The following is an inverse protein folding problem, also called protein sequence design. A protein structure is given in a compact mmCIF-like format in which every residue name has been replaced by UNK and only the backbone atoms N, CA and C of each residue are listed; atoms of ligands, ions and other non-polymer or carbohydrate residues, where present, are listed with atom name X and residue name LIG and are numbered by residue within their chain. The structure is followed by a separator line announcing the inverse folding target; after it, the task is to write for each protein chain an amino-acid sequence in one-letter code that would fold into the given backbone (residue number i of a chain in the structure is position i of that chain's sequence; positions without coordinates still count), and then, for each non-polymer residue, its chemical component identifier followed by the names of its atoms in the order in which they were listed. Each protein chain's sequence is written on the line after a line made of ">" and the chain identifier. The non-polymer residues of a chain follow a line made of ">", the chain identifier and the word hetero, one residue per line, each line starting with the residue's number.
data_IF_073546975943
#
_entry.id   IF_073546975943
#
_cell.length_a   1.000
_cell.length_b   1.000
_cell.length_c   1.000
_cell.angle_alpha   90.00
_cell.angle_beta   90.00
_cell.angle_gamma   90.00
#
_symmetry.space_group_name_H-M   'P 1'
#
loop_
_entity.id
_entity.type
_entity.pdbx_description
1 polymer ?
#
# COMPACT_ATOMS: atom_id res chain seq x y z
N UNK A 1 -37.67 -9.48 -2.96
CA UNK A 1 -37.10 -8.37 -2.27
C UNK A 1 -36.12 -8.08 -1.84
N UNK A 2 -35.36 -6.27 -1.68
CA UNK A 2 -33.86 -6.02 -1.69
C UNK A 2 -33.57 -5.94 -0.33
N UNK A 3 -32.52 -6.97 -0.68
CA UNK A 3 -32.06 -7.46 0.67
C UNK A 3 -30.77 -5.90 1.33
N UNK A 4 -30.81 -4.87 0.86
CA UNK A 4 -30.73 -3.98 1.36
C UNK A 4 -31.38 -2.98 2.54
N UNK A 5 -32.71 -3.38 1.88
CA UNK A 5 -33.83 -2.76 3.29
C UNK A 5 -33.56 -3.40 4.20
N UNK A 6 -32.96 -4.76 4.57
CA UNK A 6 -32.36 -5.03 6.03
C UNK A 6 -31.03 -4.98 6.37
N UNK A 7 -29.58 -3.99 5.15
CA UNK A 7 -28.63 -4.53 5.35
C UNK A 7 -28.13 -3.57 6.47
N UNK A 8 -26.77 -4.00 7.17
CA UNK A 8 -26.07 -3.14 8.23
C UNK A 8 -24.98 -2.96 7.53
N UNK A 9 -24.85 -2.21 6.84
CA UNK A 9 -24.16 -1.28 6.05
C UNK A 9 -23.93 0.22 7.10
N UNK A 10 -22.31 0.32 7.49
CA UNK A 10 -22.15 1.64 8.49
C UNK A 10 -22.94 3.09 7.34
N UNK A 11 -23.28 4.01 8.49
CA UNK A 11 -24.21 5.19 7.80
C UNK A 11 -23.54 5.68 7.27
N UNK A 12 -24.32 5.83 5.39
CA UNK A 12 -23.47 6.57 4.58
C UNK A 12 -22.82 5.72 3.51
N UNK A 13 -22.19 4.49 3.58
CA UNK A 13 -21.91 3.52 3.08
C UNK A 13 -22.82 3.34 1.34
N UNK A 14 -22.75 3.04 0.53
CA UNK A 14 -23.21 2.15 0.00
C UNK A 14 -23.50 0.64 -0.45
N UNK A 15 -25.00 0.07 0.09
CA UNK A 15 -25.31 -1.33 -0.07
C UNK A 15 -25.32 -1.35 -1.57
N UNK A 16 -24.92 -2.54 -2.05
CA UNK A 16 -25.34 -3.50 -3.46
C UNK A 16 -26.14 -4.82 -3.17
N UNK A 17 -27.50 -4.30 -3.49
CA UNK A 17 -28.13 -5.70 -3.59
C UNK A 17 -27.86 -6.68 -4.80
N UNK A 18 -27.67 -8.17 -4.23
CA UNK A 18 -27.90 -9.22 -5.44
C UNK A 18 -29.08 -9.87 -4.84
N UNK A 19 -29.39 -11.07 -6.03
CA UNK A 19 -30.05 -11.66 -5.90
C UNK A 19 -31.09 -12.58 -4.44
N UNK A 20 -29.76 -12.77 -3.71
CA UNK A 20 -29.86 -13.01 -2.37
C UNK A 20 -29.12 -12.83 -1.34
N UNK A 21 -28.22 -11.98 -1.86
CA UNK A 21 -27.11 -11.22 -0.14
C UNK A 21 -27.47 -9.79 -0.56
N UNK A 22 -26.42 -9.62 -0.04
CA UNK A 22 -25.91 -7.96 -0.01
C UNK A 22 -24.79 -7.29 0.54
N UNK A 23 -24.07 -6.53 -0.48
CA UNK A 23 -22.15 -5.99 -0.21
C UNK A 23 -22.53 -4.89 0.44
N UNK A 24 -21.78 -4.41 1.64
CA UNK A 24 -21.28 -3.10 1.82
C UNK A 24 -20.14 -2.53 0.72
N UNK A 25 -19.87 -1.65 -0.03
CA UNK A 25 -19.29 -1.02 -0.68
C UNK A 25 -18.30 0.32 0.67
N UNK A 26 -17.17 -0.40 0.88
CA UNK A 26 -16.74 0.45 2.14
C UNK A 26 -16.12 1.50 1.58
N UNK A 27 -16.06 3.04 1.83
CA UNK A 27 -15.52 3.72 2.22
C UNK A 27 -13.93 3.89 2.44
N UNK A 28 -12.86 3.61 2.02
CA UNK A 28 -11.29 3.36 2.74
C UNK A 28 -11.50 4.71 3.79
N UNK A 29 -10.63 4.18 4.85
CA UNK A 29 -10.05 3.38 5.32
C UNK A 29 -10.48 2.28 6.08
N UNK A 30 -12.45 2.38 5.82
CA UNK A 30 -13.30 0.98 6.39
C UNK A 30 -13.23 -0.08 5.60
N UNK A 31 -13.52 -1.27 6.50
CA UNK A 31 -13.58 -2.46 5.97
C UNK A 31 -14.39 -3.28 6.35
N UNK A 32 -14.85 -4.79 6.03
CA UNK A 32 -15.77 -5.79 6.94
C UNK A 32 -16.69 -5.92 5.96
N UNK A 33 -17.51 -6.71 6.44
CA UNK A 33 -18.90 -6.64 5.81
C UNK A 33 -19.65 -6.06 5.61
N UNK A 34 -19.60 -5.43 7.17
CA UNK A 34 -20.50 -3.90 7.55
C UNK A 34 -20.46 -2.84 7.45
N UNK A 35 -19.13 -2.59 6.89
CA UNK A 35 -17.52 -1.12 7.08
C UNK A 35 -17.73 -0.64 8.29
N UNK A 36 -17.98 -1.49 9.38
CA UNK A 36 -17.68 -0.96 10.70
C UNK A 36 -16.34 -1.24 11.48
N UNK A 37 -14.97 -1.84 10.33
CA UNK A 37 -13.66 -1.87 10.89
C UNK A 37 -12.88 -1.08 10.11
N UNK A 38 -11.93 -0.50 10.80
CA UNK A 38 -11.30 0.81 10.54
C UNK A 38 -9.58 0.07 10.18
N UNK A 39 -9.48 0.40 8.69
CA UNK A 39 -7.94 -0.11 8.60
C UNK A 39 -6.81 0.66 9.80
N UNK A 40 -5.78 -0.51 10.48
CA UNK A 40 -5.07 0.16 11.67
C UNK A 40 -4.07 1.41 10.88
N UNK A 41 -3.45 2.29 11.92
CA UNK A 41 -2.69 3.26 11.57
C UNK A 41 -1.50 2.54 11.75
N UNK A 42 -0.88 2.75 11.18
CA UNK A 42 0.95 2.28 11.25
C UNK A 42 2.01 3.36 11.46
N UNK A 43 1.83 3.99 12.58
CA UNK A 43 3.11 5.05 13.20
C UNK A 43 4.70 4.28 12.35
N UNK A 44 5.38 5.04 11.75
CA UNK A 44 6.95 4.67 11.30
C UNK A 44 7.59 5.78 11.83
N UNK A 45 8.81 5.45 12.08
CA UNK A 45 10.37 6.09 12.23
C UNK A 45 11.34 5.74 11.41
N UNK A 46 12.48 6.05 11.82
CA UNK A 46 13.79 5.77 10.68
C UNK A 46 14.11 4.54 11.54
N UNK A 47 13.61 3.46 11.98
CA UNK A 47 13.97 2.19 12.38
C UNK A 47 13.13 1.12 12.19
N UNK A 48 11.73 1.79 11.40
CA UNK A 48 10.35 0.57 11.30
C UNK A 48 10.59 0.20 9.66
N UNK A 49 10.24 -1.39 9.73
CA UNK A 49 10.69 -2.07 8.68
C UNK A 49 10.00 -3.13 8.77
N UNK A 50 9.16 -3.28 7.41
CA UNK A 50 8.38 -4.36 7.10
C UNK A 50 8.83 -4.87 5.72
N UNK A 51 9.27 -6.95 6.09
CA UNK A 51 9.59 -7.47 4.88
C UNK A 51 8.52 -8.43 4.26
N UNK A 52 7.47 -8.84 3.50
CA UNK A 52 6.69 -9.33 3.58
C UNK A 52 6.63 -10.07 1.80
N UNK A 53 6.96 -11.80 1.70
CA UNK A 53 7.48 -12.54 0.98
C UNK A 53 6.14 -12.82 0.52
N UNK A 54 5.49 -12.80 -0.85
CA UNK A 54 4.20 -13.64 -1.31
C UNK A 54 4.87 -14.83 -2.19
N UNK A 55 3.60 -15.87 -2.28
CA UNK A 55 4.07 -16.87 -3.28
C UNK A 55 3.76 -16.68 -4.36
N UNK A 56 2.78 -15.62 -4.45
CA UNK A 56 2.35 -14.69 -6.33
C UNK A 56 3.21 -13.44 -6.35
N UNK A 57 3.13 -13.52 -7.91
CA UNK A 57 3.78 -12.01 -8.40
C UNK A 57 2.55 -11.20 -7.50
N UNK A 58 2.89 -9.85 -6.95
CA UNK A 58 2.41 -8.74 -6.54
C UNK A 58 1.69 -8.32 -8.28
N UNK A 59 0.80 -7.63 -8.26
CA UNK A 59 -0.15 -7.03 -9.37
C UNK A 59 -0.63 -6.42 -8.93
N UNK A 60 -0.97 -5.48 -7.73
CA UNK A 60 -1.36 -4.20 -7.32
C UNK A 60 -1.00 -3.40 -5.84
N UNK A 61 -0.84 -2.63 -5.32
CA UNK A 61 -0.40 -2.20 -4.00
C UNK A 61 -1.08 -0.76 -3.92
N UNK A 62 -1.48 -0.59 -2.61
CA UNK A 62 -2.38 0.65 -2.54
C UNK A 62 -2.31 1.08 -0.67
N UNK A 63 -2.29 2.17 -0.82
CA UNK A 63 -1.79 2.19 0.58
C UNK A 63 -2.44 4.13 1.01
N UNK A 64 -2.50 4.58 2.25
CA UNK A 64 -2.71 6.21 2.49
C UNK A 64 -1.12 5.91 3.49
N UNK A 65 -0.69 7.37 3.39
CA UNK A 65 0.50 7.83 4.02
C UNK A 65 0.35 9.35 4.42
N UNK A 66 0.91 9.52 5.23
CA UNK A 66 1.45 11.18 5.48
C UNK A 66 2.83 11.32 5.66
N UNK A 67 3.24 12.21 5.60
CA UNK A 67 4.75 12.77 6.13
C UNK A 67 5.22 14.17 6.24
N UNK A 68 5.98 14.96 6.55
CA UNK A 68 6.31 16.35 6.53
C UNK A 68 7.59 16.15 5.92
N UNK A 69 8.22 14.85 5.65
CA UNK A 69 9.57 14.94 4.98
C UNK A 69 9.64 14.65 3.44
N UNK A 70 10.73 15.11 3.14
CA UNK A 70 10.71 15.45 1.41
C UNK A 70 10.94 14.67 1.31
N UNK A 71 12.33 13.60 1.58
CA UNK A 71 12.74 12.61 0.76
C UNK A 71 12.09 11.24 1.76
N UNK A 72 12.39 10.11 1.49
CA UNK A 72 12.24 8.85 1.78
C UNK A 72 12.05 7.76 1.28
N UNK A 73 11.90 6.80 1.09
CA UNK A 73 11.64 5.53 0.55
C UNK A 73 10.29 4.68 1.56
N UNK A 74 8.79 4.47 0.50
CA UNK A 74 7.54 4.27 1.22
C UNK A 74 7.99 2.67 1.06
N UNK A 75 8.07 2.09 0.31
CA UNK A 75 8.21 0.82 -0.27
C UNK A 75 9.31 0.60 -1.24
N UNK A 76 10.25 -0.69 -1.57
CA UNK A 76 10.25 -1.36 -2.31
C UNK A 76 10.34 -2.96 -2.72
N UNK A 77 10.24 -3.12 -4.04
CA UNK A 77 9.44 -4.11 -4.05
C UNK A 77 10.24 -4.65 -5.29
N UNK A 78 11.32 -6.06 -5.04
CA UNK A 78 12.26 -6.65 -5.53
C UNK A 78 11.41 -8.30 -5.67
N UNK A 79 12.15 -9.08 -6.79
CA UNK A 79 12.03 -10.44 -7.29
C UNK A 79 13.00 -10.85 -6.30
N UNK A 80 12.04 -11.79 -5.24
CA UNK A 80 12.87 -13.02 -4.19
C UNK A 80 13.64 -14.17 -5.01
N UNK A 81 14.82 -14.17 -4.56
CA UNK A 81 15.89 -15.06 -5.46
C UNK A 81 15.80 -16.31 -4.96
N UNK A 82 14.93 -16.84 -4.02
CA UNK A 82 14.71 -17.90 -3.39
C UNK A 82 14.28 -19.13 -4.67
N UNK A 83 15.48 -19.93 -4.65
CA UNK A 83 15.65 -21.42 -5.59
C UNK A 83 14.66 -21.83 -6.52
N UNK A 84 15.19 -21.32 -7.56
CA UNK A 84 14.76 -22.30 -8.77
C UNK A 84 15.70 -23.49 -9.10
N UNK A 85 15.36 -24.42 -8.25
CA UNK A 85 16.38 -25.73 -8.17
C UNK A 85 16.89 -26.15 -9.34
N UNK A 86 18.38 -26.21 -9.75
CA UNK A 86 19.22 -27.02 -10.41
C UNK A 86 18.83 -27.45 -12.11
N UNK A 87 18.71 -26.90 -12.70
CA UNK A 87 19.51 -26.71 -13.97
C UNK A 87 20.69 -25.98 -14.46
N UNK A 88 21.80 -27.17 -14.46
CA UNK A 88 23.35 -26.93 -14.75
C UNK A 88 23.30 -25.82 -16.11
N UNK A 89 23.15 -24.94 -16.05
CA UNK A 89 23.80 -24.21 -17.00
C UNK A 89 24.45 -23.20 -16.06
N UNK A 90 25.70 -23.31 -16.25
CA UNK A 90 27.19 -22.22 -15.41
C UNK A 90 27.14 -20.93 -16.41
N UNK A 91 26.34 -20.79 -17.27
CA UNK A 91 26.50 -19.45 -18.55
C UNK A 91 25.49 -18.61 -18.22
N UNK A 92 24.30 -18.68 -17.68
CA UNK A 92 23.07 -17.88 -17.54
C UNK A 92 23.63 -16.32 -16.10
N UNK A 93 24.49 -15.75 -16.16
CA UNK A 93 25.03 -14.65 -15.18
C UNK A 93 24.81 -13.50 -15.60
N UNK A 94 23.47 -13.62 -16.67
CA UNK A 94 22.31 -12.32 -16.39
C UNK A 94 21.17 -12.87 -16.17
N UNK A 95 21.16 -12.53 -14.49
CA UNK A 95 20.18 -12.90 -13.40
C UNK A 95 19.75 -10.72 -13.92
N UNK A 96 18.49 -10.97 -14.18
CA UNK A 96 17.59 -9.48 -13.84
C UNK A 96 17.12 -9.39 -13.22
N UNK A 97 17.55 -8.85 -11.97
CA UNK A 97 17.10 -8.30 -10.83
C UNK A 97 16.09 -6.82 -10.53
N UNK A 98 15.04 -6.69 -11.50
CA UNK A 98 13.90 -6.01 -11.59
C UNK A 98 13.58 -5.32 -10.53
N UNK A 99 13.20 -4.21 -10.16
CA UNK A 99 13.57 -3.75 -8.44
C UNK A 99 11.90 -2.92 -9.23
N UNK A 100 10.89 -1.84 -7.87
CA UNK A 100 10.08 -1.06 -8.44
C UNK A 100 10.35 -0.42 -6.66
N UNK A 101 10.77 1.17 -6.88
CA UNK A 101 10.65 1.87 -5.97
C UNK A 101 9.99 2.95 -5.45
N UNK A 102 9.04 2.80 -4.38
CA UNK A 102 8.03 4.33 -4.26
C UNK A 102 8.56 4.88 -3.28
N UNK A 103 9.15 5.92 -3.68
CA UNK A 103 9.56 7.04 -3.07
C UNK A 103 9.55 8.45 -2.72
N UNK A 104 9.75 9.26 -2.00
CA UNK A 104 9.76 10.83 -1.84
C UNK A 104 10.83 11.47 -2.10
N UNK A 105 11.18 12.19 -3.64
CA UNK A 105 12.04 12.99 -3.67
C UNK A 105 11.62 14.51 -3.70
N UNK A 106 12.27 15.41 -3.07
CA UNK A 106 11.88 16.67 -3.12
C UNK A 106 10.40 16.94 -2.52
N UNK A 107 9.73 16.21 -2.01
CA UNK A 107 8.37 16.19 -1.39
C UNK A 107 7.30 15.87 -2.59
N UNK A 108 7.82 15.36 -4.08
CA UNK A 108 7.19 14.82 -5.09
C UNK A 108 7.44 13.33 -5.13
N UNK A 109 6.22 12.23 -4.84
CA UNK A 109 6.33 10.85 -5.12
C UNK A 109 7.18 10.48 -6.06
N UNK A 110 7.89 9.66 -6.45
CA UNK A 110 8.64 9.08 -7.69
C UNK A 110 8.46 7.64 -7.44
N UNK A 111 8.22 7.07 -8.90
CA UNK A 111 8.14 5.18 -8.79
C UNK A 111 9.14 5.04 -9.42
N UNK A 112 10.23 4.52 -9.26
CA UNK A 112 10.91 4.35 -10.29
C UNK A 112 10.92 2.74 -10.79
N UNK A 113 10.81 2.50 -11.63
CA UNK A 113 10.68 0.89 -12.51
C UNK A 113 12.27 0.51 -12.72
N UNK A 114 13.07 -0.70 -12.22
CA UNK A 114 14.70 -0.76 -12.90
C UNK A 114 14.36 -2.04 -13.16
N UNK A 115 14.37 -2.59 -14.70
CA UNK A 115 14.66 -3.49 -15.06
C UNK A 115 16.27 -4.45 -15.39
N UNK A 116 17.08 -4.95 -14.70
CA UNK A 116 18.21 -5.23 -14.62
C UNK A 116 18.38 -6.55 -15.53
N UNK A 117 17.55 -6.31 -16.82
CA UNK A 117 17.46 -7.23 -18.26
C UNK A 117 19.27 -7.07 -18.88
N UNK A 118 19.17 -7.23 -19.93
CA UNK A 118 20.91 -8.03 -20.62
C UNK A 118 20.91 -5.98 -21.31
N UNK A 119 19.81 -5.47 -21.22
CA UNK A 119 19.55 -3.81 -21.22
C UNK A 119 18.84 -3.31 -20.27
N UNK A 120 19.77 -2.91 -19.02
CA UNK A 120 19.30 -1.92 -17.96
C UNK A 120 18.31 -1.04 -18.63
N UNK A 121 16.74 -0.80 -17.92
CA UNK A 121 16.07 0.14 -18.06
C UNK A 121 15.59 0.39 -17.01
N UNK A 122 15.55 2.22 -17.29
CA UNK A 122 15.21 2.67 -16.05
C UNK A 122 14.07 3.48 -16.22
N UNK A 123 12.99 3.81 -15.30
CA UNK A 123 11.53 4.50 -16.01
C UNK A 123 11.35 4.96 -14.73
N UNK A 124 10.78 6.50 -14.49
CA UNK A 124 10.67 7.75 -13.38
C UNK A 124 8.95 8.08 -13.96
N UNK A 125 8.03 7.65 -13.10
CA UNK A 125 7.24 8.70 -13.02
C UNK A 125 6.83 9.61 -11.57
N UNK A 126 6.16 10.93 -11.92
CA UNK A 126 6.51 11.66 -10.92
C UNK A 126 5.28 12.71 -10.97
N UNK A 127 4.73 12.62 -9.26
CA UNK A 127 3.58 13.35 -8.57
C UNK A 127 4.02 15.17 -9.44
N UNK A 128 3.02 15.49 -10.15
CA UNK A 128 2.58 17.13 -9.99
C UNK A 128 2.82 17.92 -9.10
N UNK A 129 2.06 17.33 -7.69
CA UNK A 129 2.05 18.28 -6.60
C UNK A 129 2.88 18.01 -5.40
N UNK A 130 3.68 18.28 -4.44
CA UNK A 130 4.28 17.85 -3.48
C UNK A 130 3.33 17.02 -2.46
N UNK A 131 3.57 16.39 -1.70
CA UNK A 131 2.89 15.28 -0.70
C UNK A 131 3.60 14.89 0.09
N UNK A 132 4.44 15.79 0.53
CA UNK A 132 4.86 16.20 2.20
C UNK A 132 4.57 17.50 3.17
N UNK A 133 3.11 17.34 3.00
CA UNK A 133 2.65 18.53 3.72
C UNK A 133 1.71 18.32 4.61
N UNK A 134 1.94 17.04 4.69
CA UNK A 134 1.28 16.38 6.35
C UNK A 134 -0.10 15.93 6.16
N UNK A 135 -0.88 16.25 5.16
CA UNK A 135 -1.80 15.29 5.06
C UNK A 135 -2.23 14.34 4.70
N UNK A 136 -3.12 13.14 4.73
CA UNK A 136 -3.18 12.17 3.70
C UNK A 136 -3.26 11.81 2.58
N UNK A 137 -2.43 11.14 1.67
CA UNK A 137 -2.25 10.56 0.37
C UNK A 137 -2.26 9.51 0.06
N UNK A 138 -3.37 8.99 -1.03
CA UNK A 138 -3.90 7.72 -1.11
C UNK A 138 -2.66 7.30 -2.53
N UNK A 139 -2.23 6.61 -2.29
CA UNK A 139 -1.11 5.87 -3.46
C UNK A 139 -1.97 4.44 -4.36
N UNK A 140 -1.93 4.54 -5.47
CA UNK A 140 -2.33 2.99 -5.85
C UNK A 140 -1.80 2.60 -7.25
N UNK A 141 -0.56 1.64 -7.21
CA UNK A 141 0.00 1.03 -8.16
C UNK A 141 -0.43 -0.32 -8.68
N UNK A 142 -0.98 0.05 -9.93
CA UNK A 142 -1.33 -0.72 -11.18
C UNK A 142 -0.28 -1.69 -11.79
N UNK A 143 0.30 -2.22 -11.05
CA UNK A 143 1.79 -3.12 -11.76
C UNK A 143 1.43 -4.27 -12.98
N UNK A 144 -0.05 -4.02 -13.25
CA UNK A 144 -0.52 -4.77 -14.40
C UNK A 144 -0.71 -3.74 -15.50
N UNK A 145 -1.26 -2.99 -15.51
CA UNK A 145 -1.19 -1.77 -16.30
C UNK A 145 0.08 -0.64 -16.25
N UNK A 146 0.46 -0.76 -15.43
CA UNK A 146 1.80 0.04 -15.06
C UNK A 146 1.82 1.58 -15.02
N UNK A 147 0.35 1.76 -14.22
CA UNK A 147 -0.77 2.72 -13.75
C UNK A 147 -0.23 3.52 -12.40
N UNK A 148 0.12 4.75 -12.16
CA UNK A 148 -0.05 5.39 -10.88
C UNK A 148 -0.73 5.80 -10.73
N UNK A 149 -1.70 5.99 -9.86
CA UNK A 149 -2.54 7.02 -9.06
C UNK A 149 -2.37 7.51 -7.88
N UNK A 150 -2.42 8.84 -7.97
CA UNK A 150 -2.57 9.46 -6.88
C UNK A 150 -3.47 10.29 -6.18
N UNK A 151 -4.48 9.98 -5.23
CA UNK A 151 -5.75 10.88 -4.27
C UNK A 151 -6.58 10.67 -5.50
N UNK A 152 -6.79 10.10 -6.46
CA UNK A 152 -7.72 9.52 -7.66
C UNK A 152 -7.71 10.68 -8.16
N UNK A 153 -6.51 11.82 -8.42
CA UNK A 153 -6.60 13.35 -9.40
C UNK A 153 -5.35 12.60 -10.34
N UNK A 154 -4.35 12.16 -10.14
CA UNK A 154 -3.06 12.31 -10.59
C UNK A 154 -3.49 10.93 -11.20
N UNK A 155 -3.39 10.56 -12.58
CA UNK A 155 -3.33 8.89 -13.29
C UNK A 155 -2.69 9.15 -14.87
N UNK A 156 -1.50 8.42 -14.17
CA UNK A 156 -0.25 8.27 -15.37
C UNK A 156 0.24 6.92 -15.64
N UNK A 157 0.18 6.15 -16.80
CA UNK A 157 0.54 5.57 -17.44
C UNK A 157 1.87 4.93 -17.93
N UNK A 158 2.51 4.13 -17.65
CA UNK A 158 3.79 3.81 -18.51
C UNK A 158 3.28 3.56 -19.34
N UNK A 159 4.21 3.40 -20.73
CA UNK A 159 4.24 2.69 -22.09
C UNK A 159 4.75 1.56 -21.38
N UNK A 160 4.02 0.06 -21.76
CA UNK A 160 4.74 -1.18 -21.90
C UNK A 160 5.63 -1.78 -22.46
N UNK A 161 7.11 -1.86 -21.58
CA UNK A 161 7.71 -2.64 -22.59
C UNK A 161 7.97 -4.15 -22.15
N UNK A 162 7.09 -4.55 -22.72
CA UNK A 162 7.69 -5.87 -23.21
C UNK A 162 7.86 -7.43 -22.47
N UNK A 163 8.16 -7.39 -21.21
CA UNK A 163 8.06 -8.39 -20.04
C UNK A 163 7.88 -7.90 -19.33
N UNK A 164 6.99 -8.62 -18.91
CA UNK A 164 5.84 -8.85 -17.28
C UNK A 164 6.92 -9.01 -15.84
N UNK A 165 7.10 -7.80 -15.13
CA UNK A 165 8.33 -8.03 -14.09
C UNK A 165 7.41 -9.62 -13.21
N UNK A 166 8.37 -10.41 -12.56
CA UNK A 166 8.03 -10.96 -11.22
C UNK A 166 8.60 -10.88 -10.06
N UNK A 167 7.77 -9.75 -9.46
CA UNK A 167 7.85 -9.22 -8.37
C UNK A 167 7.27 -9.89 -7.16
N UNK A 168 7.68 -10.33 -5.83
CA UNK A 168 7.03 -11.03 -4.80
C UNK A 168 7.80 -10.62 -4.00
N UNK A 169 8.13 -10.02 -3.34
CA UNK A 169 8.89 -9.29 -2.08
C UNK A 169 8.97 -7.75 -1.90
N UNK A 170 8.11 -7.55 -1.03
CA UNK A 170 8.03 -6.12 -0.68
C UNK A 170 8.53 -5.72 0.82
N UNK A 171 9.17 -4.46 1.01
CA UNK A 171 9.93 -4.10 1.78
C UNK A 171 9.15 -2.73 2.50
N UNK A 172 8.40 -2.42 3.08
CA UNK A 172 7.59 -1.35 2.88
C UNK A 172 8.96 -0.46 3.98
N UNK A 173 8.77 1.15 4.13
CA UNK A 173 10.15 1.80 4.72
C UNK A 173 11.29 1.46 4.20
N UNK A 174 11.25 1.33 3.17
CA UNK A 174 13.26 0.89 2.55
C UNK A 174 14.36 1.00 2.91
N UNK A 175 14.41 2.54 2.91
CA UNK A 175 15.06 3.45 3.32
C UNK A 175 16.02 3.82 5.28
N UNK A 176 14.77 3.76 6.19
CA UNK A 176 14.86 4.10 7.18
C UNK A 176 15.08 5.82 7.38
N UNK A 177 14.43 6.40 6.35
CA UNK A 177 14.75 8.15 6.46
C UNK A 177 13.10 8.60 6.68
N UNK A 178 12.14 7.90 6.55
CA UNK A 178 10.45 8.76 6.65
C UNK A 178 10.18 8.25 8.21
N UNK A 179 9.54 9.56 8.56
CA UNK A 179 8.36 9.44 9.64
C UNK A 179 7.69 9.86 9.31
N UNK A 180 6.41 9.37 9.70
CA UNK A 180 4.82 9.43 9.41
C UNK A 180 4.19 8.36 10.14
N UNK A 181 2.79 7.84 9.24
CA UNK A 181 1.98 7.13 9.09
C UNK A 181 1.72 6.75 8.01
N UNK A 182 1.53 5.03 8.28
CA UNK A 182 0.67 4.31 6.68
C UNK A 182 -0.80 3.81 7.60
N UNK A 183 -1.26 3.82 6.42
CA UNK A 183 -2.39 2.93 6.81
C UNK A 183 -3.61 2.65 5.45
N UNK A 184 -4.25 1.52 5.35
CA UNK A 184 -5.02 0.79 4.54
C UNK A 184 -3.83 0.09 3.34
N UNK A 185 -3.09 -0.62 3.84
CA UNK A 185 -2.15 -0.89 3.01
C UNK A 185 -2.51 -2.81 2.44
N UNK A 186 -2.32 -2.52 0.94
CA UNK A 186 -2.92 -3.56 0.44
C UNK A 186 -2.66 -3.76 -0.71
N UNK A 187 -2.09 -5.05 -0.73
CA UNK A 187 -1.46 -5.93 -1.38
C UNK A 187 -2.31 -6.69 -2.00
N UNK A 188 -2.56 -7.10 -3.78
CA UNK A 188 -3.43 -7.58 -4.52
C UNK A 188 -4.73 -7.84 -3.70
N UNK A 189 -5.06 -6.72 -3.42
CA UNK A 189 -6.39 -5.54 -2.82
C UNK A 189 -6.43 -6.62 -1.54
N UNK A 190 -5.99 -7.40 -0.91
CA UNK A 190 -5.80 -8.16 0.40
C UNK A 190 -5.40 -6.63 1.07
N UNK A 191 -5.76 -6.51 2.00
CA UNK A 191 -5.28 -5.99 3.53
C UNK A 191 -4.50 -6.24 3.76
N UNK A 192 -3.22 -6.08 4.68
CA UNK A 192 -2.29 -6.41 5.29
C UNK A 192 -2.38 -5.29 6.79
N UNK A 193 -3.40 -6.81 7.30
CA UNK A 193 -3.18 -6.03 8.92
C UNK A 193 -2.19 -6.50 9.79
N UNK A 194 -1.91 -5.99 11.35
CA UNK A 194 -1.46 -6.50 12.12
C UNK A 194 -2.59 -6.85 13.50
N UNK A 195 -2.33 -7.73 14.04
CA UNK A 195 -3.00 -7.48 15.58
C UNK A 195 -2.10 -6.90 16.51
N UNK A 196 -2.86 -6.67 17.44
CA UNK A 196 -2.40 -6.14 19.21
C UNK A 196 -1.01 -6.41 19.19
N UNK A 197 -0.29 -7.11 19.07
CA UNK A 197 0.84 -7.51 19.04
C UNK A 197 2.28 -7.33 17.94
N UNK A 198 1.64 -6.95 16.81
CA UNK A 198 2.49 -6.42 16.00
C UNK A 198 2.56 -7.89 15.04
N UNK A 199 1.43 -8.82 14.86
CA UNK A 199 1.85 -9.89 13.66
C UNK A 199 0.56 -9.99 13.04
N UNK A 200 1.30 -10.31 11.59
CA UNK A 200 0.04 -10.29 10.37
C UNK A 200 -0.83 -11.43 10.95
N UNK A 201 -2.05 -10.24 10.66
CA UNK A 201 -3.92 -11.19 11.12
C UNK A 201 -4.22 -12.73 9.98
N UNK A 202 -2.94 -12.08 8.81
CA UNK A 202 -3.11 -13.68 7.67
C UNK A 202 -1.62 -14.17 7.10
N UNK A 203 -1.65 -15.31 6.89
CA UNK A 203 -0.66 -16.37 6.54
C UNK A 203 -0.01 -15.64 5.44
N UNK A 204 0.37 -14.68 5.64
CA UNK A 204 1.92 -14.21 4.68
C UNK A 204 3.50 -14.36 5.44
N UNK A 205 4.47 -14.59 4.30
CA UNK A 205 6.08 -14.88 5.17
C UNK A 205 6.22 -13.75 5.25
N UNK A 206 6.04 -13.58 6.49
CA UNK A 206 6.90 -12.42 7.28
C UNK A 206 8.37 -12.44 7.30
N UNK A 207 9.31 -11.50 6.73
CA UNK A 207 10.71 -11.86 7.40
C UNK A 207 11.27 -11.22 8.32
N UNK A 208 10.74 -9.87 8.87
CA UNK A 208 11.18 -8.71 9.83
C UNK A 208 9.36 -7.79 9.75
N UNK A 209 9.70 -7.38 11.08
CA UNK A 209 8.40 -6.22 11.75
C UNK A 209 9.19 -5.49 12.51
N UNK A 210 9.48 -4.57 12.45
CA UNK A 210 9.36 -2.98 13.84
C UNK A 210 8.14 -2.03 13.20
N UNK A 211 7.34 -1.90 14.14
CA UNK A 211 6.33 -1.07 13.54
C UNK A 211 5.91 -0.58 15.11
N UNK A 212 4.98 0.51 15.24
CA UNK A 212 4.46 1.05 16.72
C UNK A 212 2.96 1.32 15.94
N UNK A 213 2.11 0.56 16.58
CA UNK A 213 0.53 0.95 15.94
C UNK A 213 0.17 1.94 16.57
N UNK A 214 -0.80 2.92 16.46
CA UNK A 214 -1.85 4.00 16.92
C UNK A 214 -3.14 3.28 17.83
N UNK A 215 -2.74 3.06 18.92
CA UNK A 215 -3.94 2.24 19.80
C UNK A 215 -5.33 3.30 20.39
N UNK A 216 -4.57 4.94 20.05
CA UNK A 216 -5.99 5.48 20.11
C UNK A 216 -6.55 6.43 19.11
N UNK A 217 -6.84 5.75 17.49
CA UNK A 217 -7.04 6.85 16.54
C UNK A 217 -8.39 7.80 16.67
N UNK A 218 -8.24 9.03 16.87
CA UNK A 218 -9.25 10.15 17.44
C UNK A 218 -10.33 10.11 16.33
N UNK A 219 -10.48 9.43 15.10
CA UNK A 219 -11.63 9.62 14.34
C UNK A 219 -12.70 8.15 14.78
N UNK A 220 -12.11 6.86 15.25
CA UNK A 220 -12.26 5.93 15.99
C UNK A 220 -12.89 5.56 17.66
N UNK A 221 -13.94 5.48 17.76
CA UNK A 221 -14.94 4.71 17.21
C UNK A 221 -16.05 5.71 16.73
N UNK A 222 -15.65 7.08 17.30
CA UNK A 222 -16.77 7.82 16.57
C UNK A 222 -16.32 9.00 16.15
N UNK A 223 -16.68 8.97 14.97
CA UNK A 223 -16.19 10.17 13.86
C UNK A 223 -16.40 11.71 14.48
N UNK A 224 -15.58 12.43 15.03
CA UNK A 224 -15.49 14.18 15.63
C UNK A 224 -16.28 15.05 14.61
N UNK A 225 -16.38 14.56 13.69
CA UNK A 225 -16.23 15.71 12.32
C UNK A 225 -18.12 16.02 12.37
N UNK A 226 -18.60 16.63 12.35
CA UNK A 226 -20.02 17.41 12.68
C UNK A 226 -20.43 17.47 10.52
N UNK A 227 -21.57 17.13 10.53
CA UNK A 227 -22.29 17.27 8.96
C UNK A 227 -21.87 15.67 8.38
N UNK A 228 -21.34 14.98 8.73
CA UNK A 228 -21.27 13.49 7.75
C UNK A 228 -19.54 13.80 7.71
N UNK A 229 -18.55 14.80 8.16
CA UNK A 229 -17.55 15.17 7.40
C UNK A 229 -16.25 14.13 7.42
N UNK A 230 -15.54 13.84 6.83
CA UNK A 230 -14.62 12.96 6.92
C UNK A 230 -13.11 13.29 8.41
N UNK A 231 -13.46 12.06 9.09
CA UNK A 231 -12.25 12.52 10.07
C UNK A 231 -11.05 11.80 9.51
N UNK A 232 -9.81 12.81 9.20
CA UNK A 232 -8.64 12.03 8.62
C UNK A 232 -7.61 12.33 9.85
N UNK A 233 -6.87 11.61 10.28
CA UNK A 233 -5.34 11.38 11.47
C UNK A 233 -4.28 12.76 10.47
N UNK A 234 -4.41 13.67 10.55
CA UNK A 234 -3.28 14.47 9.87
C UNK A 234 -1.99 14.75 10.71
N UNK A 235 -1.69 14.41 11.72
CA UNK A 235 -0.55 14.64 12.69
C UNK A 235 -0.59 13.10 13.40
N UNK A 236 1.13 13.22 13.44
CA UNK A 236 1.98 12.19 14.39
C UNK A 236 1.55 12.43 15.98
N UNK A 237 1.76 13.86 16.14
CA UNK A 237 1.89 14.77 18.08
C UNK A 237 0.30 14.57 18.54
N UNK A 238 -0.36 14.27 17.89
CA UNK A 238 -1.74 13.70 18.44
C UNK A 238 -2.27 13.28 19.41
N UNK A 239 -1.24 12.59 19.86
CA UNK A 239 -0.92 11.87 20.81
C UNK A 239 0.13 11.53 21.61
#
# INVERSE_FOLDING_TARGET
>A
TNACQNALCRKNELCQDHWFYHTCECQRPFFGEHCDQIAPIIKFNQSSLVNIVFSSSILNISLFFNTLQPNGTLFEIISSIKQQRITRDLLSQNRSTSKIIGALIDGHFRLIIIDDGPKRKEFELRSEQKLNDGRPHQIELDLENYRLIIDKIYNETLMKTHNKLFLNHIQLLGDNTLNGWLQDIRINDQLISFDNTNRLTKNFNLTSLNINQVKNNPCYPNNPCLNQGICLVTHSQDY
#
